data_IF_727649337531
#
_entry.id   IF_727649337531
#
_cell.length_a   1.000
_cell.length_b   1.000
_cell.length_c   1.000
_cell.angle_alpha   90.00
_cell.angle_beta   90.00
_cell.angle_gamma   90.00
#
_symmetry.space_group_name_H-M   'P 1'
#
loop_
_entity.id
_entity.type
_entity.pdbx_description
1 polymer ?
#
# COMPACT_ATOMS: atom_id res chain seq x y z
N UNK A 1 -3.46 -7.86 -1.52
CA UNK A 1 -2.02 -7.60 0.25
C UNK A 1 -2.63 -8.65 1.06
N UNK A 2 -1.71 -9.02 2.23
CA UNK A 2 -2.70 -9.27 3.80
C UNK A 2 -1.69 -9.17 4.53
N UNK A 3 -2.04 -9.22 5.90
CA UNK A 3 -1.05 -9.19 6.80
C UNK A 3 -0.95 -10.72 7.44
N UNK A 4 0.22 -10.76 7.75
CA UNK A 4 0.24 -11.95 8.40
C UNK A 4 -0.43 -12.33 9.99
N UNK A 5 -0.85 -13.71 10.70
CA UNK A 5 -1.75 -13.75 12.01
C UNK A 5 -0.91 -12.78 13.42
N UNK A 6 0.21 -12.57 13.40
CA UNK A 6 1.06 -12.20 14.17
C UNK A 6 0.68 -10.32 14.21
N UNK A 7 0.59 -10.19 13.09
CA UNK A 7 0.07 -8.60 13.22
C UNK A 7 -1.09 -8.51 14.10
N UNK A 8 -2.36 -9.29 13.80
CA UNK A 8 -3.12 -9.10 14.36
C UNK A 8 -3.72 -9.27 16.19
N UNK A 9 -2.29 -10.01 16.95
CA UNK A 9 -2.30 -10.45 17.99
C UNK A 9 -1.59 -8.91 18.74
N UNK A 10 -0.76 -8.00 18.09
CA UNK A 10 -0.28 -6.82 18.53
C UNK A 10 -1.26 -6.09 18.95
N UNK A 11 -1.41 -5.41 20.32
CA UNK A 11 -1.99 -4.58 20.75
C UNK A 11 -2.43 -3.49 19.89
N UNK A 12 -3.41 -2.78 19.85
CA UNK A 12 -3.48 -1.65 19.14
C UNK A 12 -3.22 -0.46 18.87
N UNK A 13 -2.27 0.51 19.97
CA UNK A 13 -1.42 1.29 20.17
C UNK A 13 -0.40 1.01 19.88
N UNK A 14 -0.09 -0.11 19.60
CA UNK A 14 1.50 -0.88 18.68
C UNK A 14 1.52 -0.82 16.96
N UNK A 15 0.03 -1.59 16.92
CA UNK A 15 0.17 -0.97 15.28
C UNK A 15 -0.33 -0.06 14.72
N UNK A 16 -0.84 0.79 15.57
CA UNK A 16 -1.36 2.88 15.15
C UNK A 16 0.19 3.36 15.30
N UNK A 17 1.38 3.22 16.29
CA UNK A 17 2.47 3.40 15.85
C UNK A 17 3.30 2.90 14.44
N UNK A 18 3.39 1.65 14.68
CA UNK A 18 4.14 1.00 13.67
C UNK A 18 3.62 1.77 12.18
N UNK A 19 2.23 1.77 11.58
CA UNK A 19 1.54 2.64 10.75
C UNK A 19 1.97 4.04 10.62
N UNK A 20 1.69 4.43 11.60
CA UNK A 20 2.16 6.14 11.88
C UNK A 20 3.88 6.47 11.29
N UNK A 21 4.56 5.43 11.43
CA UNK A 21 5.90 5.39 10.77
C UNK A 21 6.15 5.04 9.57
N UNK A 22 5.03 4.03 9.29
CA UNK A 22 4.94 4.02 7.41
C UNK A 22 4.49 5.17 6.37
N UNK A 23 3.31 5.48 7.52
CA UNK A 23 2.85 6.91 6.58
C UNK A 23 3.16 7.77 6.76
N UNK A 24 4.38 8.27 7.66
CA UNK A 24 5.31 9.10 7.91
C UNK A 24 6.57 8.98 6.91
N UNK A 25 6.53 8.10 6.91
CA UNK A 25 8.09 8.02 5.61
C UNK A 25 7.52 8.03 4.15
N UNK A 26 6.29 7.63 4.16
CA UNK A 26 5.68 8.12 2.49
C UNK A 26 5.57 9.09 2.25
N UNK A 27 4.58 10.02 3.17
CA UNK A 27 4.73 11.28 3.30
C UNK A 27 5.95 12.51 2.96
N UNK A 28 6.61 12.14 3.57
CA UNK A 28 7.94 12.60 3.69
C UNK A 28 9.06 12.37 2.47
N UNK A 29 8.65 11.26 1.81
CA UNK A 29 9.76 11.48 0.93
C UNK A 29 9.37 12.04 -0.29
N UNK A 30 10.68 13.14 -1.02
CA UNK A 30 10.30 13.76 -2.06
C UNK A 30 9.16 13.54 -3.20
N UNK A 31 9.49 12.36 -3.64
CA UNK A 31 8.79 11.72 -4.50
C UNK A 31 7.70 11.39 -4.74
N UNK A 32 6.72 11.44 -3.13
CA UNK A 32 5.58 11.08 -2.98
C UNK A 32 4.50 11.91 -3.36
N UNK A 33 5.13 13.18 -3.56
CA UNK A 33 3.58 14.48 -3.99
C UNK A 33 3.24 14.17 -5.47
N UNK A 34 1.92 13.69 -5.41
CA UNK A 34 0.74 13.66 -6.62
C UNK A 34 0.87 11.75 -6.63
N UNK A 35 1.47 11.55 -5.34
CA UNK A 35 0.56 9.73 -5.02
C UNK A 35 -0.50 9.99 -4.36
N UNK A 36 -1.41 9.25 -5.06
CA UNK A 36 -3.18 9.38 -3.90
C UNK A 36 -3.30 7.59 -3.79
N UNK A 37 -3.18 7.33 -2.64
CA UNK A 37 -3.20 6.25 -1.79
C UNK A 37 -4.89 5.67 -1.59
N UNK A 38 -5.57 4.69 -1.88
CA UNK A 38 -6.26 4.12 -1.35
C UNK A 38 -6.17 3.20 -0.60
N UNK A 39 -6.76 2.10 0.98
CA UNK A 39 -6.48 0.95 1.13
C UNK A 39 -8.42 0.59 1.50
N UNK A 40 -8.34 -0.30 0.62
CA UNK A 40 -9.54 -1.54 0.81
C UNK A 40 -9.55 -2.89 1.79
N UNK A 41 -10.62 -3.26 2.40
CA UNK A 41 -10.31 -4.18 2.94
C UNK A 41 -11.66 -5.35 2.16
N UNK A 42 -10.90 -6.59 2.10
CA UNK A 42 -11.89 -7.63 1.80
C UNK A 42 -12.05 -9.14 2.77
N UNK A 43 -12.02 -8.81 4.17
CA UNK A 43 -12.11 -9.79 5.22
C UNK A 43 -13.06 -10.63 4.70
N UNK A 44 -12.91 -12.01 4.35
CA UNK A 44 -14.10 -12.97 4.38
C UNK A 44 -14.61 -12.77 2.66
N UNK A 45 -14.23 -11.61 2.51
CA UNK A 45 -14.70 -10.96 0.47
C UNK A 45 -14.19 -11.58 -0.82
N UNK A 46 -12.71 -12.12 -0.06
CA UNK A 46 -11.74 -12.26 -1.27
C UNK A 46 -10.32 -13.18 -0.49
N UNK A 47 -9.35 -13.65 -1.19
CA UNK A 47 -8.51 -14.08 -0.86
C UNK A 47 -7.21 -13.05 -0.37
N UNK A 48 -7.75 -11.94 -0.79
CA UNK A 48 -6.40 -11.00 0.06
C UNK A 48 -7.39 -10.50 1.05
N UNK A 49 -6.49 -9.98 2.11
CA UNK A 49 -7.48 -8.77 3.33
C UNK A 49 -7.29 -7.52 3.11
N UNK A 50 -6.43 -7.01 1.62
CA UNK A 50 -6.73 -5.30 1.53
C UNK A 50 -6.31 -5.43 -0.02
N UNK A 51 -6.86 -4.82 -0.68
CA UNK A 51 -6.59 -4.18 -1.84
C UNK A 51 -5.99 -2.33 -1.90
N UNK A 52 -5.23 -2.47 -2.22
CA UNK A 52 -3.98 -1.11 -2.17
C UNK A 52 -3.74 -0.83 -3.32
N UNK A 53 -4.94 0.54 -3.66
CA UNK A 53 -4.84 1.05 -5.16
C UNK A 53 -4.26 2.53 -5.36
N UNK A 54 -3.48 2.77 -6.24
CA UNK A 54 -2.56 4.42 -6.09
C UNK A 54 -3.15 4.60 -7.16
N UNK A 55 -3.27 6.32 -7.73
CA UNK A 55 -3.47 7.08 -8.81
C UNK A 55 -1.83 8.29 -8.72
N UNK A 56 -1.61 8.25 -9.57
CA UNK A 56 0.16 8.76 -10.31
C UNK A 56 0.50 8.88 -10.92
N UNK A 57 1.01 10.27 -11.38
CA UNK A 57 1.76 10.46 -12.87
C UNK A 57 3.08 9.69 -13.48
N UNK A 58 3.48 9.45 -12.60
CA UNK A 58 5.57 8.76 -12.35
C UNK A 58 5.28 7.68 -12.11
N UNK A 59 5.69 6.15 -12.50
CA UNK A 59 5.43 5.27 -12.29
C UNK A 59 7.12 5.16 -11.53
N UNK A 60 8.14 5.48 -11.77
CA UNK A 60 9.74 5.38 -11.19
C UNK A 60 9.64 6.32 -9.62
N UNK A 61 8.67 7.21 -9.82
CA UNK A 61 8.45 8.14 -8.50
C UNK A 61 7.93 7.14 -7.43
N UNK A 62 6.81 6.47 -7.58
CA UNK A 62 6.56 5.45 -7.12
C UNK A 62 7.12 4.13 -6.69
N UNK A 63 8.19 3.45 -7.81
CA UNK A 63 8.88 2.58 -7.22
C UNK A 63 9.94 2.86 -6.11
N UNK A 64 10.50 4.25 -6.17
CA UNK A 64 11.64 4.37 -5.16
C UNK A 64 10.63 4.88 -4.02
N UNK A 65 9.87 5.06 -4.09
CA UNK A 65 9.07 5.65 -2.95
C UNK A 65 8.89 4.13 -1.95
N UNK A 66 8.27 3.35 -2.89
CA UNK A 66 7.97 1.74 -2.53
C UNK A 66 9.34 1.52 -1.68
N UNK A 67 10.23 1.47 -3.00
CA UNK A 67 11.44 1.05 -2.14
C UNK A 67 12.01 1.47 -0.59
N UNK A 68 11.97 2.62 -0.57
CA UNK A 68 11.92 2.99 0.24
C UNK A 68 10.91 3.03 1.97
N UNK A 69 10.06 2.87 1.28
CA UNK A 69 8.97 1.92 2.36
C UNK A 69 9.29 0.29 2.44
N UNK A 70 10.00 -0.14 1.88
CA UNK A 70 10.59 -1.63 2.42
C UNK A 70 11.31 -1.26 3.91
N UNK A 71 12.18 -0.37 4.37
CA UNK A 71 13.07 -0.02 5.41
C UNK A 71 11.91 0.09 6.38
N UNK A 72 10.81 0.26 6.56
CA UNK A 72 9.92 0.55 7.51
C UNK A 72 9.32 -0.85 8.21
N UNK A 73 8.89 -0.63 9.94
CA UNK A 73 8.48 -1.66 10.49
C UNK A 73 7.27 -2.66 9.87
N UNK A 74 6.82 -2.13 9.41
CA UNK A 74 5.47 -2.69 9.12
C UNK A 74 5.26 -3.28 7.73
N UNK A 75 6.74 -4.01 7.41
CA UNK A 75 7.40 -4.83 6.48
C UNK A 75 7.27 -6.20 6.76
N UNK A 76 7.17 -6.21 8.54
CA UNK A 76 7.78 -7.14 8.61
C UNK A 76 6.32 -8.51 8.79
N UNK A 77 4.95 -7.91 8.62
CA UNK A 77 3.75 -8.63 8.76
C UNK A 77 3.54 -8.46 7.64
N UNK A 78 3.96 -7.74 5.97
CA UNK A 78 2.75 -7.30 4.71
C UNK A 78 3.38 -8.59 4.11
N UNK A 79 2.11 -9.31 4.01
CA UNK A 79 2.58 -10.59 2.89
C UNK A 79 1.43 -10.79 1.44
N UNK A 80 2.09 -11.49 0.39
CA UNK A 80 0.94 -11.69 -0.33
C UNK A 80 1.07 -10.36 -1.83
N UNK A 81 1.55 -9.83 -1.85
CA UNK A 81 1.52 -8.72 -2.57
C UNK A 81 1.24 -9.10 -4.62
N UNK A 82 1.32 -10.04 -4.76
CA UNK A 82 1.13 -10.36 -5.98
C UNK A 82 -0.20 -11.01 -6.43
N UNK A 83 -0.89 -10.46 -7.42
CA UNK A 83 -0.16 -9.59 -8.73
C UNK A 83 0.16 -8.48 -8.05
N UNK A 84 0.91 -7.40 -8.76
CA UNK A 84 0.68 -5.99 -9.02
C UNK A 84 -0.07 -5.45 -10.26
N UNK A 85 -0.42 -4.72 -9.97
CA UNK A 85 -1.05 -4.39 -11.59
C UNK A 85 -0.96 -2.83 -11.98
N UNK A 86 -0.45 -2.80 -13.09
CA UNK A 86 -0.17 -1.27 -13.36
C UNK A 86 -0.67 -1.30 -14.81
N UNK A 87 -1.18 0.37 -14.89
CA UNK A 87 -2.17 0.65 -15.89
C UNK A 87 -1.72 1.97 -16.25
N UNK A 88 -2.08 2.33 -17.40
CA UNK A 88 -2.14 3.51 -17.77
C UNK A 88 -3.71 4.53 -18.13
N UNK A 89 -4.09 5.39 -17.47
CA UNK A 89 -5.93 5.61 -17.99
C UNK A 89 -6.12 6.09 -19.38
N UNK A 90 -6.47 5.29 -19.56
CA UNK A 90 -6.99 5.91 -20.72
C UNK A 90 -8.51 6.30 -21.06
N UNK A 91 -8.25 7.45 -21.06
CA UNK A 91 -9.62 8.82 -20.82
C UNK A 91 -10.68 8.20 -21.43
N UNK A 92 -10.92 7.05 -22.43
CA UNK A 92 -12.21 6.47 -23.27
C UNK A 92 -12.91 5.91 -22.38
N UNK A 93 -14.19 6.00 -22.41
CA UNK A 93 -15.10 5.22 -21.96
C UNK A 93 -15.09 3.70 -21.50
N UNK A 94 -15.16 2.93 -20.71
CA UNK A 94 -15.81 1.44 -20.29
C UNK A 94 -15.94 1.28 -22.02
N UNK A 95 -15.23 0.34 -22.50
CA UNK A 95 -15.41 -0.65 -23.68
C UNK A 95 -15.83 -2.09 -22.76
N UNK A 96 -17.17 -1.64 -22.78
CA UNK A 96 -18.21 -2.84 -22.80
C UNK A 96 -17.41 -3.85 -23.83
#
# INVERSE_FOLDING_TARGET
MSKDREWYLINYEERRKILAGHIGTARSDKESPGIVSYTTYSFGLGDQEFVVLYELDDLAAWSHVTEKLREVMARKWIINESPIFVGIYNGDKLVV
#
